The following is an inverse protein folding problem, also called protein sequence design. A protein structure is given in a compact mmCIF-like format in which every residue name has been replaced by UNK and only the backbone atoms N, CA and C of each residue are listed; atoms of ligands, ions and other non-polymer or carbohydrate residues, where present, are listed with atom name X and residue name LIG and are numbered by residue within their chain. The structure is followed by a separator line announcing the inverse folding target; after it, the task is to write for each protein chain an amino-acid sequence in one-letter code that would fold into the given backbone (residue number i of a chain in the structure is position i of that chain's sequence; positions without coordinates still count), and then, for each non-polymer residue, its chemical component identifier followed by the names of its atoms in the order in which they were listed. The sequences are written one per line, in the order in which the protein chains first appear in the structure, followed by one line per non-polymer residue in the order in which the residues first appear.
data_IF_082236838074
#
_entry.id   IF_082236838074
#
_cell.length_a   1.000
_cell.length_b   1.000
_cell.length_c   1.000
_cell.angle_alpha   90.00
_cell.angle_beta   90.00
_cell.angle_gamma   90.00
#
_symmetry.space_group_name_H-M   'P 1'
#
loop_
_entity.id
_entity.type
_entity.pdbx_description
1 polymer ?
#
# COMPACT_ATOMS: atom_id res chain seq x y z
N UNK A 1 -10.98 0.08 2.84
CA UNK A 1 -10.32 -1.50 2.63
C UNK A 1 -9.24 -1.40 3.80
N UNK A 2 -8.60 -2.60 4.47
CA UNK A 2 -7.24 -2.35 4.92
C UNK A 2 -6.03 -2.31 4.31
N UNK A 3 -5.46 -1.36 4.05
CA UNK A 3 -4.05 -1.25 3.83
C UNK A 3 -3.09 -0.95 4.90
N UNK A 4 -1.64 -1.52 4.51
CA UNK A 4 -0.54 -1.48 5.27
C UNK A 4 0.04 0.42 4.82
N UNK A 5 0.36 1.05 5.44
CA UNK A 5 0.41 2.45 5.01
C UNK A 5 1.95 2.81 5.82
N UNK A 6 2.46 3.32 4.70
CA UNK A 6 4.08 3.85 5.76
C UNK A 6 3.95 5.62 5.83
N UNK A 7 3.41 6.11 7.26
CA UNK A 7 3.00 7.37 7.19
C UNK A 7 4.54 8.08 7.24
N UNK A 8 6.07 7.52 8.01
CA UNK A 8 6.74 8.15 7.74
C UNK A 8 8.03 7.20 8.00
N UNK A 9 9.22 7.55 7.66
CA UNK A 9 10.46 6.40 8.06
C UNK A 9 10.13 6.06 9.51
N UNK A 10 10.03 4.56 9.76
CA UNK A 10 10.22 4.06 11.20
C UNK A 10 8.65 3.33 11.76
N UNK A 11 7.74 4.42 10.73
CA UNK A 11 6.38 4.24 11.40
C UNK A 11 5.36 3.83 10.29
N UNK A 12 5.14 2.42 10.56
CA UNK A 12 4.18 1.79 9.31
C UNK A 12 2.53 1.57 10.05
N UNK A 13 1.52 1.77 9.88
CA UNK A 13 0.37 1.16 10.59
C UNK A 13 -0.82 0.57 9.49
N UNK A 14 -1.69 -0.53 9.61
CA UNK A 14 -2.72 -0.82 9.03
C UNK A 14 -3.78 0.33 9.29
N UNK A 15 -4.35 0.77 8.36
CA UNK A 15 -5.60 1.49 8.15
C UNK A 15 -6.72 1.44 7.41
N UNK A 16 -7.83 2.01 7.45
CA UNK A 16 -8.95 1.87 6.41
C UNK A 16 -9.02 2.85 5.43
N UNK A 17 -8.82 2.47 4.64
CA UNK A 17 -8.44 3.07 3.23
C UNK A 17 -9.81 3.20 1.95
N UNK A 18 -10.17 4.09 2.18
CA UNK A 18 -11.34 4.28 0.60
C UNK A 18 -10.66 4.50 -0.76
N UNK A 19 -11.33 3.04 -1.44
CA UNK A 19 -10.59 3.45 -2.60
C UNK A 19 -11.94 4.37 -3.35
N UNK A 20 -11.84 5.88 -3.68
CA UNK A 20 -12.05 7.15 -4.02
C UNK A 20 -12.11 7.14 -5.73
N UNK A 21 -11.16 6.32 -6.43
CA UNK A 21 -11.42 6.38 -7.78
C UNK A 21 -11.95 5.89 -8.79
N UNK A 22 -12.55 6.53 -9.67
CA UNK A 22 -13.43 6.22 -11.28
C UNK A 22 -12.87 5.24 -11.63
N UNK A 23 -12.98 3.75 -12.21
CA UNK A 23 -12.96 3.29 -12.89
C UNK A 23 -12.82 3.55 -14.74
N UNK A 24 -11.13 3.41 -15.30
CA UNK A 24 -11.74 4.03 -16.52
C UNK A 24 -12.19 2.81 -17.65
N UNK A 25 -12.07 2.57 -18.53
CA UNK A 25 -12.80 1.62 -19.31
C UNK A 25 -11.55 0.57 -19.55
N UNK A 26 -10.44 0.97 -19.66
CA UNK A 26 -9.45 -0.13 -19.48
C UNK A 26 -8.69 -0.77 -18.38
N UNK A 27 -9.63 -0.08 -16.61
CA UNK A 27 -9.14 -0.22 -15.86
C UNK A 27 -9.77 -1.44 -14.89
N UNK A 28 -8.92 -2.30 -14.27
CA UNK A 28 -9.64 -3.63 -13.53
C UNK A 28 -9.46 -3.15 -11.90
N UNK A 29 -10.23 -3.79 -11.12
CA UNK A 29 -10.48 -4.01 -9.68
C UNK A 29 -9.86 -5.21 -9.34
N UNK A 30 -8.91 -5.30 -8.65
CA UNK A 30 -8.39 -6.91 -8.23
C UNK A 30 -8.55 -6.85 -6.59
N UNK A 31 -9.13 -8.20 -5.65
CA UNK A 31 -9.03 -8.04 -4.72
C UNK A 31 -7.73 -8.98 -4.17
N UNK A 32 -6.74 -8.29 -3.40
CA UNK A 32 -5.10 -9.26 -3.45
C UNK A 32 -5.74 -10.09 -2.02
N UNK A 33 -5.24 -11.39 -3.15
CA UNK A 33 -5.14 -12.71 -2.05
C UNK A 33 -4.08 -13.03 -1.22
N UNK A 34 -3.25 -12.35 -1.96
CA UNK A 34 -1.48 -12.55 -1.14
C UNK A 34 -0.39 -11.52 -1.77
N UNK A 35 0.11 -10.85 -0.64
CA UNK A 35 1.28 -10.54 -1.23
C UNK A 35 2.61 -10.69 0.04
N UNK A 36 3.81 -10.09 -0.24
CA UNK A 36 4.84 -10.11 -0.13
C UNK A 36 5.85 -9.40 0.55
N UNK A 37 7.03 -9.10 1.38
CA UNK A 37 7.73 -8.04 1.43
C UNK A 37 8.51 -7.86 0.29
N UNK A 38 9.74 -6.91 -0.21
CA UNK A 38 10.38 -7.04 -0.67
C UNK A 38 11.92 -6.26 0.02
N UNK A 39 13.15 -6.11 -0.17
CA UNK A 39 14.39 -5.57 0.53
C UNK A 39 13.97 -4.10 -0.19
N UNK A 40 13.13 -3.71 -1.21
CA UNK A 40 13.27 -2.29 -1.20
C UNK A 40 12.19 -1.56 -0.49
N UNK A 41 11.15 -2.58 0.31
CA UNK A 41 9.77 -1.74 1.27
C UNK A 41 10.63 -1.56 2.92
N UNK A 42 12.09 -3.06 2.52
CA UNK A 42 12.72 -2.24 3.97
C UNK A 42 13.45 -0.94 3.92
N UNK A 43 14.41 -0.72 2.52
CA UNK A 43 14.62 0.63 2.45
C UNK A 43 13.93 1.71 2.85
N UNK A 44 12.85 1.76 2.05
CA UNK A 44 11.60 2.76 2.58
C UNK A 44 11.39 3.17 3.81
N UNK A 45 11.17 1.72 4.56
CA UNK A 45 10.37 1.97 5.96
C UNK A 45 11.92 2.82 6.73
N UNK A 46 13.06 2.27 6.22
CA UNK A 46 14.38 2.87 7.19
C UNK A 46 14.84 4.37 7.22
N UNK A 47 14.52 4.47 6.09
CA UNK A 47 15.46 5.74 5.91
C UNK A 47 14.56 6.76 4.73
N UNK A 48 13.39 6.10 4.47
CA UNK A 48 12.04 7.23 3.99
C UNK A 48 12.31 7.05 2.35
N UNK A 49 12.07 8.67 1.97
CA UNK A 49 12.09 8.33 0.19
C UNK A 49 13.83 8.73 -0.42
#
# INVERSE_FOLDING_TARGET
MKALVLAKAGEIAIEDVQLAETLGPDDVQIKIHSVGICGSDVHYYQHGR
#
